data_IF_038403791093
#
_entry.id   IF_038403791093
#
_cell.length_a   1.000
_cell.length_b   1.000
_cell.length_c   1.000
_cell.angle_alpha   90.00
_cell.angle_beta   90.00
_cell.angle_gamma   90.00
#
_symmetry.space_group_name_H-M   'P 1'
#
loop_
_entity.id
_entity.type
_entity.pdbx_description
1 polymer ?
#
# COMPACT_ATOMS: atom_id res chain seq x y z
N UNK A 1 1.40 -9.63 1.04
CA UNK A 1 1.65 -8.28 0.99
C UNK A 1 -0.16 -7.75 0.77
N UNK A 2 -0.92 -7.60 1.82
CA UNK A 2 -2.42 -7.56 1.97
C UNK A 2 -2.52 -6.12 1.80
N UNK A 3 -2.87 -5.65 0.13
CA UNK A 3 -3.09 -4.01 0.12
C UNK A 3 -4.98 -3.91 -0.28
N UNK A 4 -5.29 -3.41 0.89
CA UNK A 4 -6.95 -2.79 0.92
C UNK A 4 -6.80 -1.33 1.62
N UNK A 5 -8.16 -0.62 1.05
CA UNK A 5 -8.51 0.64 1.59
C UNK A 5 -8.87 0.69 2.98
N UNK A 6 -7.85 1.66 3.61
CA UNK A 6 -8.13 1.24 5.30
C UNK A 6 -9.10 1.94 5.76
N UNK A 7 -10.41 2.40 4.94
CA UNK A 7 -11.43 3.21 5.46
C UNK A 7 -12.87 2.04 4.88
N UNK A 8 -12.41 1.66 4.12
CA UNK A 8 -13.92 0.22 3.39
C UNK A 8 -13.52 -0.74 3.22
N UNK A 9 -11.99 -1.09 3.07
CA UNK A 9 -11.57 -2.45 3.17
C UNK A 9 -11.67 -2.84 1.51
N UNK A 10 -11.75 -1.95 0.80
CA UNK A 10 -11.84 -2.22 -0.68
C UNK A 10 -10.21 -2.46 -1.26
N UNK A 11 -10.17 -3.98 -1.99
CA UNK A 11 -8.82 -4.59 -2.57
C UNK A 11 -8.92 -4.22 -4.14
N UNK A 12 -7.88 -3.31 -4.31
CA UNK A 12 -7.41 -3.22 -5.60
C UNK A 12 -7.07 -4.63 -6.26
N UNK A 13 -7.25 -4.71 -7.64
CA UNK A 13 -7.38 -5.49 -8.71
C UNK A 13 -5.74 -5.02 -9.54
N UNK A 14 -5.54 -6.01 -10.15
CA UNK A 14 -4.85 -5.60 -11.70
C UNK A 14 -5.61 -4.57 -12.33
N UNK A 15 -6.59 -4.16 -12.46
CA UNK A 15 -7.44 -3.42 -13.58
C UNK A 15 -7.60 -2.33 -13.05
N UNK A 16 -7.33 -2.02 -11.08
CA UNK A 16 -7.31 -0.80 -10.75
C UNK A 16 -6.45 0.41 -11.14
N UNK A 17 -6.96 1.17 -12.05
CA UNK A 17 -6.18 2.23 -12.33
C UNK A 17 -6.18 3.70 -12.08
N UNK A 18 -5.27 4.36 -11.76
CA UNK A 18 -5.01 5.47 -11.16
C UNK A 18 -4.77 6.74 -12.14
N UNK A 19 -4.53 7.31 -12.99
CA UNK A 19 -4.35 9.14 -13.77
C UNK A 19 -3.13 9.79 -12.70
N UNK A 20 -2.10 10.16 -13.83
CA UNK A 20 -1.25 11.03 -12.63
C UNK A 20 -1.67 12.53 -13.67
N UNK A 21 -1.09 13.62 -12.66
CA UNK A 21 -1.17 14.84 -13.72
C UNK A 21 -0.63 14.85 -15.07
N UNK A 22 0.64 13.73 -15.13
CA UNK A 22 1.37 13.70 -16.72
C UNK A 22 0.45 13.20 -17.61
N UNK A 23 -0.83 12.59 -17.24
CA UNK A 23 -1.78 11.77 -18.12
C UNK A 23 -1.13 9.95 -18.18
N UNK A 24 -0.36 9.92 -17.52
CA UNK A 24 0.01 7.98 -17.27
C UNK A 24 -1.00 7.66 -16.51
N UNK A 25 -1.99 6.72 -16.79
CA UNK A 25 -2.84 5.59 -16.33
C UNK A 25 -1.78 4.24 -16.14
N UNK A 26 -1.87 4.08 -14.32
CA UNK A 26 -1.50 3.00 -13.89
C UNK A 26 -1.83 2.50 -12.66
N UNK A 27 -1.71 1.12 -12.49
CA UNK A 27 -1.68 0.53 -10.84
C UNK A 27 -1.12 1.20 -9.95
N UNK A 28 -1.32 2.34 -9.29
CA UNK A 28 -0.55 2.82 -8.14
C UNK A 28 0.62 1.72 -7.10
N UNK A 29 -0.44 0.55 -6.82
CA UNK A 29 0.91 -0.90 -6.21
C UNK A 29 1.76 -0.79 -7.17
N UNK A 30 1.97 -0.75 -8.27
CA UNK A 30 2.69 -1.47 -8.71
C UNK A 30 3.81 -1.38 -8.90
N UNK A 31 3.97 0.15 -8.19
CA UNK A 31 4.92 1.26 -8.17
C UNK A 31 5.21 2.25 -7.03
N UNK A 32 4.60 1.33 -6.14
CA UNK A 32 4.85 1.79 -4.47
C UNK A 32 4.15 3.73 -4.46
N UNK A 33 2.92 4.16 -5.36
CA UNK A 33 2.87 5.39 -5.97
C UNK A 33 3.83 6.20 -6.69
N UNK A 34 4.70 5.04 -7.04
CA UNK A 34 5.75 6.32 -8.04
C UNK A 34 5.12 6.06 -9.25
N UNK A 35 4.96 7.49 -10.37
CA UNK A 35 4.65 7.41 -11.37
C UNK A 35 5.67 6.95 -12.23
N UNK A 36 5.18 5.54 -13.17
CA UNK A 36 6.61 4.99 -14.10
C UNK A 36 7.05 6.23 -14.83
N UNK A 37 5.85 7.22 -15.59
CA UNK A 37 6.51 8.24 -16.56
C UNK A 37 7.53 8.88 -16.42
N UNK A 38 6.32 10.34 -15.56
CA UNK A 38 7.00 11.26 -14.73
C UNK A 38 8.06 11.62 -13.25
N UNK A 39 7.87 10.17 -12.50
CA UNK A 39 8.52 9.97 -11.53
C UNK A 39 8.08 10.75 -10.38
N UNK A 40 7.20 11.25 -10.16
CA UNK A 40 6.23 11.93 -8.88
C UNK A 40 5.61 10.80 -8.31
N UNK A 41 5.84 11.14 -6.73
CA UNK A 41 5.77 10.24 -5.79
C UNK A 41 4.51 10.96 -5.23
N UNK A 42 3.45 9.49 -5.53
CA UNK A 42 1.92 9.90 -4.55
C UNK A 42 2.06 9.50 -3.60
N UNK A 43 2.22 10.67 -2.25
CA UNK A 43 2.10 10.16 -0.99
C UNK A 43 0.60 9.53 -0.72
N UNK A 44 -0.64 10.19 -1.12
CA UNK A 44 -2.47 9.97 -1.18
C UNK A 44 -2.62 9.21 -2.20
N UNK A 45 -3.75 8.14 -1.70
CA UNK A 45 -3.96 6.99 -2.73
C UNK A 45 -5.94 7.28 -2.41
N UNK A 46 -6.51 7.87 -3.94
CA UNK A 46 -8.12 7.79 -3.66
C UNK A 46 -8.41 6.21 -4.16
N UNK A 47 -9.54 6.02 -2.97
CA UNK A 47 -10.11 4.27 -3.17
C UNK A 47 -11.22 4.43 -4.21
N UNK A 48 -11.14 3.88 -5.30
CA UNK A 48 -11.96 3.28 -6.61
C UNK A 48 -13.62 3.08 -5.85
N UNK A 49 -13.75 2.58 -4.67
CA UNK A 49 -14.81 1.64 -3.97
C UNK A 49 -15.59 3.05 -3.22
N UNK A 50 -15.01 3.77 -2.50
CA UNK A 50 -15.59 4.84 -1.83
C UNK A 50 -15.13 6.39 -1.84
N UNK A 51 -14.45 6.37 -3.20
CA UNK A 51 -14.28 7.71 -3.39
C UNK A 51 -13.32 8.84 -2.46
N UNK A 52 -12.84 8.07 -1.27
CA UNK A 52 -11.89 8.69 0.19
C UNK A 52 -10.65 8.58 -0.70
N UNK A 53 -9.44 9.66 0.20
CA UNK A 53 -8.37 10.05 -0.16
C UNK A 53 -7.38 9.46 1.26
N UNK A 54 -7.03 8.41 1.11
CA UNK A 54 -5.71 7.86 2.41
C UNK A 54 -4.43 8.04 1.98
N UNK A 55 -3.61 8.14 3.03
CA UNK A 55 -1.97 8.22 2.98
C UNK A 55 -1.63 6.51 2.11
N UNK A 56 -0.80 6.95 1.04
CA UNK A 56 -0.12 5.46 0.07
C UNK A 56 -0.20 4.33 1.16
N UNK A 57 0.52 4.83 2.08
CA UNK A 57 1.36 3.94 2.73
C UNK A 57 -0.09 3.06 4.09
N UNK A 58 -0.90 3.63 3.97
CA UNK A 58 -1.85 2.87 4.80
C UNK A 58 -2.69 1.89 4.15
N UNK A 59 -2.65 1.67 2.84
CA UNK A 59 -2.82 0.90 2.24
C UNK A 59 -2.55 -0.66 2.38
N UNK A 60 -0.99 -0.71 3.20
CA UNK A 60 -0.43 -1.79 3.31
C UNK A 60 -0.45 -2.29 4.50
N UNK A 61 -1.08 -3.66 4.72
CA UNK A 61 -1.81 -4.28 5.71
C UNK A 61 -0.66 -5.31 6.14
N UNK A 62 0.57 -5.78 5.88
CA UNK A 62 0.78 -6.95 5.81
C UNK A 62 2.25 -7.01 7.14
N UNK A 63 2.33 -5.73 7.18
CA UNK A 63 3.50 -5.74 8.43
C UNK A 63 2.78 -6.28 9.77
N UNK A 64 3.52 -7.70 10.15
CA UNK A 64 3.31 -8.04 11.97
C UNK A 64 3.61 -6.92 12.67
N UNK A 65 2.54 -6.45 13.75
CA UNK A 65 2.89 -5.89 14.90
C UNK A 65 4.79 -5.55 15.16
N UNK A 66 5.19 -4.59 15.66
CA UNK A 66 6.84 -4.87 16.04
C UNK A 66 6.91 -5.15 17.16
N UNK A 67 5.94 -5.58 17.73
CA UNK A 67 5.98 -6.18 18.96
C UNK A 67 5.92 -7.93 18.83
N UNK A 68 5.18 -8.20 17.81
CA UNK A 68 5.13 -9.48 16.93
C UNK A 68 6.53 -10.21 16.63
N UNK A 69 7.17 -9.55 15.69
CA UNK A 69 8.35 -9.19 15.61
C UNK A 69 9.35 -9.55 16.45
N UNK A 70 9.16 -8.96 17.26
CA UNK A 70 10.17 -8.33 18.70
C UNK A 70 10.30 -10.13 19.84
N UNK A 71 8.85 -10.72 19.78
CA UNK A 71 8.71 -12.18 20.48
C UNK A 71 9.07 -13.34 19.37
N UNK A 72 9.34 -12.99 17.75
CA UNK A 72 9.48 -13.83 17.32
C UNK A 72 11.42 -14.17 17.27
N UNK A 73 11.79 -12.60 17.00
CA UNK A 73 13.28 -12.75 17.41
C UNK A 73 13.78 -13.41 19.00
N UNK A 74 13.20 -12.84 20.03
CA UNK A 74 13.45 -13.44 21.61
C UNK A 74 13.38 -14.55 21.64
N UNK A 75 12.24 -15.36 21.31
CA UNK A 75 12.09 -17.02 21.00
C UNK A 75 13.31 -17.47 20.61
N UNK A 76 13.51 -17.18 19.50
CA UNK A 76 14.44 -17.71 18.59
C UNK A 76 16.01 -17.51 19.22
N UNK A 77 16.42 -16.06 19.91
CA UNK A 77 17.43 -16.60 20.72
C UNK A 77 17.73 -17.35 21.82
N UNK A 78 16.87 -18.00 22.40
CA UNK A 78 16.99 -19.20 23.63
C UNK A 78 17.08 -20.31 23.51
N UNK A 79 17.07 -20.66 21.92
CA UNK A 79 17.15 -22.23 21.25
C UNK A 79 18.61 -21.99 21.00
N UNK A 80 19.67 -21.55 20.86
CA UNK A 80 21.18 -21.33 20.66
C UNK A 80 21.73 -22.01 21.73
#
# INVERSE_FOLDING_TARGET
MEIYCPKCEWKPDAHSLWGCTCGCIWNTFDTQGVCPKCKHVWHDTQCLACNKWSKHHDWYHDFPSIDEFIEELETKKETV
#
